data_IF_824703350277
#
_entry.id   IF_824703350277
#
_cell.length_a   1.000
_cell.length_b   1.000
_cell.length_c   1.000
_cell.angle_alpha   90.00
_cell.angle_beta   90.00
_cell.angle_gamma   90.00
#
_symmetry.space_group_name_H-M   'P 1'
#
loop_
_entity.id
_entity.type
_entity.pdbx_description
1 polymer ?
#
# COMPACT_ATOMS: atom_id res chain seq x y z
N UNK A 1 -16.76 -17.11 0.78
CA UNK A 1 -17.72 -16.04 1.23
C UNK A 1 -16.51 -14.63 2.23
N UNK A 2 -16.05 -13.89 1.42
CA UNK A 2 -14.99 -12.81 2.77
C UNK A 2 -16.14 -11.91 3.59
N UNK A 3 -15.42 -12.35 4.90
CA UNK A 3 -16.42 -11.43 6.43
C UNK A 3 -16.71 -10.33 5.71
N UNK A 4 -16.06 -9.70 4.83
CA UNK A 4 -16.79 -8.39 4.07
C UNK A 4 -17.62 -8.59 3.30
N UNK A 5 -17.99 -9.15 2.37
CA UNK A 5 -19.04 -9.69 1.73
C UNK A 5 -20.64 -10.13 2.60
N UNK A 6 -19.80 -10.70 3.56
CA UNK A 6 -21.21 -10.93 4.58
C UNK A 6 -21.76 -9.78 5.20
N UNK A 7 -20.93 -8.82 5.62
CA UNK A 7 -21.34 -7.75 6.22
C UNK A 7 -22.10 -6.70 5.97
N UNK A 8 -21.83 -6.66 4.49
CA UNK A 8 -22.51 -5.87 3.47
C UNK A 8 -23.84 -6.00 2.50
N UNK A 9 -24.10 -7.25 3.88
CA UNK A 9 -25.45 -7.85 2.78
C UNK A 9 -25.29 -8.54 1.12
N UNK A 10 -23.73 -8.65 0.68
CA UNK A 10 -23.73 -8.99 -0.82
C UNK A 10 -23.10 -11.39 -0.67
N UNK A 11 -24.79 -11.37 -0.77
CA UNK A 11 -24.51 -13.31 -0.55
C UNK A 11 -23.58 -14.03 -1.84
N UNK A 12 -23.21 -13.19 -2.50
CA UNK A 12 -22.41 -14.21 -3.65
C UNK A 12 -22.13 -13.09 -4.51
N UNK A 13 -20.27 -13.24 -4.05
CA UNK A 13 -19.87 -12.17 -5.05
C UNK A 13 -19.27 -13.62 -5.83
N UNK A 14 -19.61 -13.58 -7.10
CA UNK A 14 -18.78 -13.80 -8.53
C UNK A 14 -18.16 -12.65 -9.05
N UNK A 15 -16.86 -12.90 -8.47
CA UNK A 15 -15.45 -11.76 -8.65
C UNK A 15 -14.90 -11.09 -7.53
N UNK A 16 -14.37 -9.97 -7.88
CA UNK A 16 -13.07 -9.68 -7.01
C UNK A 16 -13.63 -8.02 -6.74
N UNK A 17 -14.30 -8.20 -5.36
CA UNK A 17 -14.59 -6.58 -4.98
C UNK A 17 -13.73 -5.65 -4.30
N UNK A 18 -13.76 -4.73 -4.77
CA UNK A 18 -12.25 -3.58 -4.50
C UNK A 18 -13.26 -2.56 -3.11
N UNK A 19 -12.26 -3.12 -2.63
CA UNK A 19 -11.98 -2.30 -0.94
C UNK A 19 -11.90 -1.15 -1.10
N UNK A 20 -10.80 -1.30 -1.46
CA UNK A 20 -9.86 0.52 -1.52
C UNK A 20 -8.78 0.48 -3.02
N UNK A 21 -8.14 1.69 -3.05
CA UNK A 21 -7.69 1.66 -4.11
C UNK A 21 -6.42 2.53 -3.63
N UNK A 22 -4.97 2.16 -3.97
CA UNK A 22 -3.91 2.80 -3.76
C UNK A 22 -3.71 4.25 -4.93
N UNK A 23 -3.20 5.47 -4.39
CA UNK A 23 -3.67 6.48 -4.77
C UNK A 23 -2.43 6.28 -6.65
N UNK A 24 -1.32 5.70 -5.85
CA UNK A 24 -0.06 5.43 -6.64
C UNK A 24 -0.15 3.98 -7.48
N UNK A 25 -1.46 3.44 -7.38
CA UNK A 25 -1.75 2.57 -8.18
C UNK A 25 -2.17 2.62 -9.55
N UNK A 26 -1.74 1.88 -10.52
CA UNK A 26 -2.77 1.75 -12.17
C UNK A 26 -4.24 1.79 -12.01
N UNK A 27 -4.77 0.92 -10.88
CA UNK A 27 -5.90 1.25 -10.72
C UNK A 27 -6.59 2.57 -10.44
N UNK A 28 -6.26 3.38 -9.80
CA UNK A 28 -6.43 4.72 -9.27
C UNK A 28 -6.37 5.77 -10.45
N UNK A 29 -5.44 5.23 -11.14
CA UNK A 29 -4.76 6.19 -12.46
C UNK A 29 -6.13 6.00 -13.70
N UNK A 30 -6.45 4.37 -13.55
CA UNK A 30 -7.95 4.32 -14.42
C UNK A 30 -9.24 4.60 -13.71
N UNK A 31 -8.81 4.85 -12.55
CA UNK A 31 -10.75 5.75 -12.24
C UNK A 31 -11.17 4.32 -11.65
N UNK A 32 -10.59 3.22 -11.57
CA UNK A 32 -11.26 2.06 -10.80
C UNK A 32 -11.67 2.51 -9.24
N UNK A 33 -12.85 2.19 -8.77
CA UNK A 33 -13.10 2.83 -7.32
C UNK A 33 -13.55 1.74 -6.16
N UNK A 34 -13.50 2.04 -5.28
CA UNK A 34 -14.05 1.36 -4.14
C UNK A 34 -15.91 0.84 -4.41
N UNK A 35 -15.91 -0.17 -4.03
CA UNK A 35 -17.14 -0.36 -4.39
C UNK A 35 -17.42 -1.30 -6.04
N UNK A 36 -16.60 -1.18 -6.81
CA UNK A 36 -16.29 -2.22 -8.11
C UNK A 36 -16.25 -3.83 -7.95
N UNK A 37 -16.83 -4.32 -8.67
CA UNK A 37 -16.43 -5.74 -8.52
C UNK A 37 -16.23 -6.23 -9.90
N UNK A 38 -14.71 -6.44 -9.89
CA UNK A 38 -13.80 -6.80 -10.98
C UNK A 38 -14.73 -8.79 -11.45
N UNK A 39 -15.11 -8.36 -12.70
CA UNK A 39 -15.42 -9.52 -13.63
C UNK A 39 -14.65 -10.34 -14.44
N UNK A 40 -13.86 -9.38 -15.11
CA UNK A 40 -13.04 -10.09 -16.25
C UNK A 40 -12.04 -8.94 -15.94
N UNK A 41 -10.29 -9.33 -16.13
CA UNK A 41 -9.37 -8.77 -17.16
C UNK A 41 -9.02 -9.87 -18.27
N UNK A 42 -9.17 -8.46 -19.25
CA UNK A 42 -8.58 -9.03 -20.56
C UNK A 42 -9.57 -9.78 -21.03
N UNK A 43 -9.50 -11.17 -21.54
CA UNK A 43 -10.96 -12.34 -21.66
C UNK A 43 -10.58 -13.47 -20.55
N UNK A 44 -10.04 -13.24 -19.62
CA UNK A 44 -10.56 -14.36 -18.53
C UNK A 44 -11.24 -13.89 -17.45
N UNK A 45 -11.75 -14.86 -17.29
CA UNK A 45 -13.02 -14.43 -16.00
C UNK A 45 -12.30 -14.78 -14.70
N UNK A 46 -13.08 -13.53 -13.92
CA UNK A 46 -12.31 -13.73 -12.49
C UNK A 46 -13.25 -13.80 -11.78
N UNK A 47 -13.51 -14.94 -11.13
CA UNK A 47 -14.45 -15.53 -9.72
C UNK A 47 -13.96 -15.17 -8.70
N UNK A 48 -12.90 -15.21 -8.50
CA UNK A 48 -11.92 -15.06 -6.76
C UNK A 48 -11.00 -14.47 -6.91
N UNK A 49 -10.04 -13.67 -5.21
CA UNK A 49 -8.75 -13.28 -5.32
C UNK A 49 -7.49 -13.97 -6.19
N UNK A 50 -7.89 -15.12 -5.87
CA UNK A 50 -7.14 -16.27 -6.34
C UNK A 50 -6.29 -16.34 -8.17
N UNK A 51 -8.01 -16.02 -8.57
CA UNK A 51 -7.78 -15.93 -10.09
C UNK A 51 -6.94 -14.61 -10.73
N UNK A 52 -7.47 -13.36 -9.99
CA UNK A 52 -6.73 -12.34 -10.74
C UNK A 52 -5.48 -11.77 -9.61
N UNK A 53 -4.60 -12.68 -8.83
CA UNK A 53 -4.01 -12.78 -8.72
C UNK A 53 -2.93 -13.95 -9.19
N UNK A 54 -3.22 -14.77 -9.82
CA UNK A 54 -2.60 -15.33 -10.58
C UNK A 54 -2.33 -14.94 -12.24
N UNK A 55 -3.52 -14.10 -12.58
CA UNK A 55 -3.59 -13.45 -13.75
C UNK A 55 -2.33 -12.36 -13.76
N UNK A 56 -2.65 -11.42 -12.73
CA UNK A 56 -1.84 -10.73 -12.92
C UNK A 56 0.09 -10.64 -12.70
N UNK A 57 0.10 -12.11 -11.88
CA UNK A 57 1.24 -12.62 -11.50
C UNK A 57 2.32 -13.04 -12.91
N UNK A 58 1.38 -13.17 -14.35
CA UNK A 58 1.81 -13.61 -15.18
C UNK A 58 2.09 -12.46 -16.01
N UNK A 59 2.12 -10.94 -15.61
CA UNK A 59 2.45 -10.16 -16.68
C UNK A 59 3.46 -9.23 -15.91
N UNK A 60 4.01 -7.86 -16.07
CA UNK A 60 5.26 -7.35 -16.24
C UNK A 60 4.02 -5.86 -16.17
N UNK A 61 5.14 -4.82 -14.96
CA UNK A 61 4.79 -3.27 -15.02
C UNK A 61 5.16 -2.63 -16.03
N UNK A 62 4.16 -1.93 -16.79
CA UNK A 62 4.50 -1.63 -17.48
C UNK A 62 2.88 -1.89 -18.72
N UNK A 63 2.60 -3.39 -18.84
CA UNK A 63 1.08 -4.35 -19.16
C UNK A 63 0.50 -3.24 -19.01
N UNK A 64 -0.86 -3.14 -20.44
CA UNK A 64 -2.00 -2.90 -19.93
C UNK A 64 -2.84 -3.92 -20.45
N UNK A 65 -4.01 -3.92 -19.01
CA UNK A 65 -4.94 -4.49 -19.13
C UNK A 65 -6.62 -4.17 -18.97
N UNK A 66 -7.00 -4.60 -19.76
CA UNK A 66 -8.59 -4.36 -19.56
C UNK A 66 -9.26 -4.74 -18.84
N UNK A 67 -9.26 -3.97 -17.65
CA UNK A 67 -10.06 -4.57 -16.44
C UNK A 67 -11.97 -4.36 -16.68
N UNK A 68 -12.56 -5.22 -16.47
CA UNK A 68 -13.92 -5.30 -16.42
C UNK A 68 -14.39 -5.34 -15.31
N UNK A 69 -15.32 -4.54 -14.77
CA UNK A 69 -15.95 -4.67 -13.34
C UNK A 69 -17.80 -3.80 -13.38
N UNK A 70 -17.88 -4.71 -12.74
CA UNK A 70 -19.47 -4.18 -12.31
C UNK A 70 -19.72 -3.36 -11.24
N UNK A 71 -20.01 -2.11 -11.36
CA UNK A 71 -20.34 -0.69 -10.81
C UNK A 71 -21.48 -0.72 -10.58
N UNK A 72 -22.37 -0.65 -9.33
CA UNK A 72 -23.92 -0.92 -9.12
C UNK A 72 -24.22 -2.09 -10.03
N UNK A 73 -25.10 -1.71 -11.11
CA UNK A 73 -25.64 -2.90 -12.03
C UNK A 73 -25.02 -2.47 -13.41
N UNK A 74 -24.15 -2.03 -13.38
CA UNK A 74 -23.90 -1.52 -15.09
C UNK A 74 -22.18 -2.10 -15.18
N UNK A 75 -22.19 -2.48 -16.12
CA UNK A 75 -20.72 -3.16 -16.52
C UNK A 75 -19.92 -2.00 -17.50
N UNK A 76 -19.30 -2.03 -16.83
CA UNK A 76 -17.63 -1.04 -17.27
C UNK A 76 -16.27 -1.59 -17.71
N UNK A 77 -15.64 -0.97 -18.30
CA UNK A 77 -14.59 -1.53 -18.36
C UNK A 77 -13.25 -0.61 -18.30
N UNK A 78 -12.02 -0.60 -18.22
CA UNK A 78 -11.12 0.42 -17.82
C UNK A 78 -9.84 -0.35 -18.16
N UNK A 79 -9.13 0.31 -19.23
CA UNK A 79 -7.94 -0.09 -19.53
C UNK A 79 -7.30 0.08 -18.01
N UNK A 80 -5.95 -0.79 -17.51
CA UNK A 80 -5.09 -0.11 -16.48
C UNK A 80 -3.46 -0.80 -16.87
N UNK A 81 -3.01 0.32 -16.60
CA UNK A 81 -1.70 0.24 -16.54
C UNK A 81 -0.91 -0.52 -15.70
N UNK A 82 -0.28 -1.42 -14.92
CA UNK A 82 0.26 -2.17 -14.02
C UNK A 82 1.41 -1.56 -13.87
N UNK A 83 1.49 -0.77 -12.37
CA UNK A 83 2.58 -0.28 -11.73
C UNK A 83 3.39 -1.48 -10.99
N UNK A 84 4.60 -1.57 -10.93
CA UNK A 84 5.62 -1.37 -10.06
C UNK A 84 5.35 -0.63 -8.72
N UNK A 85 5.16 -1.73 -7.42
CA UNK A 85 4.73 -1.21 -6.31
C UNK A 85 6.52 -0.98 -5.66
N UNK A 86 6.46 0.54 -5.51
CA UNK A 86 7.86 0.79 -4.83
C UNK A 86 8.05 0.84 -3.24
N UNK A 87 8.40 -0.41 -2.92
CA UNK A 87 8.12 -0.75 -1.30
C UNK A 87 9.85 -0.84 -0.59
N UNK A 88 10.15 -0.36 0.04
CA UNK A 88 11.37 -1.11 0.60
C UNK A 88 11.15 -1.91 2.28
N UNK A 89 11.63 -2.72 2.63
CA UNK A 89 11.93 -3.16 3.99
C UNK A 89 13.06 -2.79 4.48
N UNK A 90 12.77 -2.07 5.72
CA UNK A 90 13.83 -1.54 6.47
C UNK A 90 14.95 -2.47 7.49
N UNK A 91 15.53 -3.23 7.29
CA UNK A 91 16.60 -4.53 7.63
C UNK A 91 16.45 -4.14 8.83
N UNK A 92 16.47 -3.03 9.46
CA UNK A 92 16.77 -3.27 10.94
C UNK A 92 15.52 -3.64 11.84
N UNK A 93 14.51 -2.73 10.80
CA UNK A 93 13.39 -3.00 12.09
C UNK A 93 12.00 -4.35 11.40
N UNK A 94 12.42 -4.03 10.29
CA UNK A 94 11.70 -5.20 9.29
C UNK A 94 10.23 -4.60 8.53
N UNK A 95 10.73 -3.28 8.85
CA UNK A 95 9.11 -2.36 8.39
C UNK A 95 8.91 -2.00 6.86
N UNK A 96 8.23 -2.66 6.43
CA UNK A 96 7.75 -2.34 4.94
C UNK A 96 7.07 -0.59 5.07
N UNK A 97 8.06 -0.37 3.88
CA UNK A 97 7.83 1.23 3.34
C UNK A 97 7.64 1.94 2.45
N UNK A 98 6.89 2.85 1.75
CA UNK A 98 6.58 3.45 0.93
C UNK A 98 7.36 5.07 0.89
N UNK A 99 7.11 5.57 -0.52
CA UNK A 99 7.31 7.07 -0.61
C UNK A 99 5.60 7.57 0.21
N UNK A 100 5.79 8.77 -0.06
CA UNK A 100 4.83 9.50 0.46
C UNK A 100 3.79 10.17 -0.77
N UNK A 101 2.91 9.75 -1.35
CA UNK A 101 2.05 10.51 -2.52
C UNK A 101 2.03 12.21 -1.51
N UNK A 102 1.49 12.65 -3.11
CA UNK A 102 1.18 13.87 -2.49
C UNK A 102 0.41 14.69 -1.97
N UNK A 103 -0.81 13.73 -2.12
CA UNK A 103 -2.04 14.01 -1.09
C UNK A 103 -1.84 13.67 0.52
N UNK A 104 -0.83 12.46 0.49
CA UNK A 104 -0.79 12.27 1.66
C UNK A 104 0.64 13.23 2.47
N UNK A 105 1.83 13.60 1.46
CA UNK A 105 2.38 14.67 1.95
C UNK A 105 1.40 15.90 2.00
N UNK A 106 0.33 16.22 1.74
CA UNK A 106 -0.50 17.10 2.24
C UNK A 106 -1.28 16.92 3.59
N UNK A 107 -1.63 15.35 3.53
CA UNK A 107 -2.51 15.29 4.87
C UNK A 107 -1.73 15.46 5.95
N UNK A 108 -0.79 14.56 6.33
CA UNK A 108 0.58 14.97 7.22
C UNK A 108 1.42 16.16 7.17
N UNK A 109 1.17 17.27 6.74
CA UNK A 109 2.07 18.37 6.62
C UNK A 109 3.38 18.26 6.82
N UNK A 110 3.81 17.55 5.77
CA UNK A 110 5.28 17.06 5.74
C UNK A 110 5.05 16.93 4.10
N UNK A 111 6.76 17.25 3.75
CA UNK A 111 7.35 16.96 2.17
C UNK A 111 8.10 16.34 1.73
N UNK A 112 9.17 15.78 3.18
CA UNK A 112 9.58 14.21 3.59
C UNK A 112 9.46 13.36 4.25
N UNK A 113 9.85 11.91 3.92
CA UNK A 113 9.43 10.95 5.31
C UNK A 113 9.10 9.59 4.16
N UNK A 114 9.23 8.56 4.86
CA UNK A 114 8.69 7.51 3.99
C UNK A 114 7.51 6.36 4.88
N UNK A 115 6.32 6.16 4.05
CA UNK A 115 4.87 5.85 5.31
C UNK A 115 5.51 4.53 5.25
N UNK A 116 5.28 3.98 6.71
CA UNK A 116 5.31 2.72 7.15
C UNK A 116 3.57 1.83 6.83
N UNK A 117 3.91 0.74 6.05
CA UNK A 117 2.87 0.18 5.19
C UNK A 117 2.84 -1.36 5.97
N UNK A 118 3.51 -1.62 6.51
CA UNK A 118 4.02 -3.30 6.98
C UNK A 118 4.63 -3.07 8.10
N UNK A 119 4.46 -3.82 9.33
CA UNK A 119 5.63 -3.84 10.11
C UNK A 119 5.36 -5.79 10.53
N UNK A 120 6.49 -6.52 10.96
CA UNK A 120 6.86 -7.68 11.90
C UNK A 120 5.70 -7.95 12.81
N UNK A 121 5.49 -9.25 12.66
CA UNK A 121 4.28 -9.48 14.04
C UNK A 121 4.91 -8.60 15.50
N UNK A 122 5.86 -8.70 15.70
CA UNK A 122 6.42 -8.15 16.97
C UNK A 122 6.22 -6.68 17.17
N UNK A 123 6.06 -6.14 15.74
CA UNK A 123 5.08 -4.46 16.54
C UNK A 123 3.73 -4.41 15.97
N UNK A 124 3.28 -5.18 15.23
CA UNK A 124 1.23 -5.22 15.00
C UNK A 124 0.44 -4.65 16.22
N UNK A 125 1.07 -4.53 17.27
CA UNK A 125 0.06 -3.69 18.23
C UNK A 125 0.54 -2.68 18.96
N UNK A 126 2.03 -2.14 17.97
CA UNK A 126 2.51 -1.14 18.85
C UNK A 126 1.75 0.34 17.63
N UNK A 127 1.19 0.06 16.77
CA UNK A 127 -0.01 0.45 15.71
C UNK A 127 0.79 1.97 14.83
N UNK A 128 2.12 1.48 14.24
CA UNK A 128 3.12 2.35 13.86
C UNK A 128 2.95 2.03 12.15
N UNK A 129 2.02 0.97 11.70
CA UNK A 129 1.00 1.05 10.30
C UNK A 129 0.44 2.53 10.06
N UNK A 130 1.13 3.02 9.30
CA UNK A 130 0.03 4.58 8.42
C UNK A 130 0.85 5.32 8.84
N UNK A 131 1.70 5.47 10.27
CA UNK A 131 2.70 6.55 10.21
C UNK A 131 3.71 6.85 9.58
N UNK A 132 4.30 7.61 9.54
CA UNK A 132 5.54 8.60 8.50
C UNK A 132 6.71 8.64 9.36
N UNK A 133 7.71 7.57 8.70
CA UNK A 133 8.63 7.82 9.47
C UNK A 133 9.84 8.94 9.42
N UNK A 134 10.35 9.75 9.82
CA UNK A 134 11.25 11.29 9.31
C UNK A 134 12.20 10.99 9.64
N UNK A 135 12.77 9.89 10.34
CA UNK A 135 14.10 10.01 10.72
C UNK A 135 14.80 8.82 11.79
N UNK A 136 15.78 8.75 11.90
CA UNK A 136 16.59 7.41 12.25
C UNK A 136 18.12 8.59 13.09
N UNK A 137 17.66 7.98 14.50
CA UNK A 137 18.80 9.15 15.27
C UNK A 137 18.71 10.33 14.48
N UNK A 138 20.04 10.97 14.33
CA UNK A 138 20.06 12.57 13.60
C UNK A 138 19.98 12.41 11.95
N UNK A 139 19.62 11.32 11.68
CA UNK A 139 19.62 11.20 10.16
C UNK A 139 18.30 11.10 9.67
N UNK A 140 17.91 12.42 8.94
CA UNK A 140 16.66 12.91 7.99
C UNK A 140 16.51 11.65 6.90
N UNK A 141 15.20 11.45 6.97
CA UNK A 141 14.27 10.38 5.93
C UNK A 141 13.83 11.27 4.88
N UNK A 142 14.29 11.69 3.87
CA UNK A 142 13.39 12.16 3.06
C UNK A 142 12.54 11.49 1.95
N UNK A 143 12.83 9.99 1.46
CA UNK A 143 11.89 8.70 0.30
C UNK A 143 13.25 7.50 0.59
N UNK A 144 12.15 6.98 0.31
CA UNK A 144 12.32 5.36 0.34
C UNK A 144 14.00 5.13 -0.06
N UNK A 145 14.79 5.91 -1.05
CA UNK A 145 16.48 5.78 -0.92
C UNK A 145 17.31 6.44 -0.50
N UNK A 146 16.63 7.31 0.63
CA UNK A 146 17.37 7.93 1.23
C UNK A 146 16.98 6.80 3.11
N UNK A 147 16.31 6.08 3.09
CA UNK A 147 15.73 5.23 3.69
C UNK A 147 16.62 3.92 4.11
N UNK A 148 16.44 3.26 2.01
CA UNK A 148 17.64 2.36 1.79
C UNK A 148 19.01 2.14 2.12
N UNK A 149 19.56 3.62 2.08
CA UNK A 149 20.74 3.93 2.11
C UNK A 149 21.19 4.08 3.45
N UNK A 150 20.67 5.11 3.81
CA UNK A 150 21.05 5.20 5.63
C UNK A 150 20.29 3.75 6.69
N UNK A 151 19.65 3.20 6.69
CA UNK A 151 19.26 1.94 7.36
C UNK A 151 19.67 0.91 7.03
N UNK A 152 20.72 1.13 5.91
CA UNK A 152 21.75 0.07 5.33
C UNK A 152 23.18 -0.06 6.33
N UNK A 153 23.33 0.96 6.65
CA UNK A 153 24.86 1.46 7.75
C UNK A 153 24.62 1.20 8.89
N UNK A 154 23.33 0.57 9.72
CA UNK A 154 22.94 0.83 11.23
C UNK A 154 23.07 -0.95 11.45
N UNK A 155 23.70 -0.84 12.42
CA UNK A 155 24.09 -2.25 13.56
C UNK A 155 22.70 -2.29 13.89
N UNK A 156 22.12 -3.53 14.51
CA UNK A 156 21.43 -4.09 15.02
C UNK A 156 21.80 -4.12 16.59
N UNK A 157 22.86 -3.45 17.34
CA UNK A 157 23.42 -3.07 18.36
C UNK A 157 23.19 -1.65 18.59
N UNK A 158 23.29 -0.55 17.57
CA UNK A 158 22.90 0.58 17.66
C UNK A 158 21.77 1.02 18.43
N UNK A 159 21.53 1.74 19.55
CA UNK A 159 20.76 2.46 20.52
C UNK A 159 20.46 3.04 19.31
N UNK A 160 19.48 3.90 18.94
CA UNK A 160 18.74 4.60 18.12
C UNK A 160 16.93 5.31 18.58
N UNK A 161 17.08 6.61 18.07
CA UNK A 161 16.13 7.08 18.28
C UNK A 161 15.12 7.26 16.86
N UNK A 162 13.52 6.74 17.01
CA UNK A 162 12.94 6.97 15.46
C UNK A 162 11.88 8.31 15.51
N UNK A 163 12.21 9.30 14.94
CA UNK A 163 10.85 10.57 15.02
C UNK A 163 9.88 10.02 13.95
N UNK A 164 8.62 10.26 14.65
CA UNK A 164 7.33 9.40 13.37
C UNK A 164 6.42 10.84 13.41
N UNK A 165 5.66 10.62 12.66
CA UNK A 165 4.34 11.14 12.06
C UNK A 165 3.23 10.37 12.24
N UNK A 166 2.55 10.53 13.35
CA UNK A 166 1.22 9.69 13.42
C UNK A 166 0.12 10.19 12.52
N UNK A 167 -1.25 9.55 12.58
CA UNK A 167 -2.04 10.01 11.32
C UNK A 167 -3.00 11.73 11.58
N UNK A 168 -2.88 11.97 13.08
CA UNK A 168 -2.72 13.60 12.94
C UNK A 168 -1.75 14.38 12.75
N UNK A 169 -0.47 13.83 12.08
CA UNK A 169 0.34 15.26 11.86
C UNK A 169 1.16 15.23 13.09
N UNK A 170 1.01 14.98 14.29
CA UNK A 170 2.03 15.26 15.24
C UNK A 170 3.35 14.26 15.37
N UNK A 171 4.42 15.01 15.75
CA UNK A 171 5.25 14.21 15.86
C UNK A 171 5.40 13.16 17.50
N UNK A 172 6.01 12.42 16.88
CA UNK A 172 5.92 10.90 18.16
C UNK A 172 8.06 10.56 17.81
N UNK A 173 8.56 10.61 19.02
CA UNK A 173 9.73 10.00 19.36
C UNK A 173 9.90 8.50 20.22
N UNK A 174 10.72 7.83 19.44
CA UNK A 174 10.70 5.99 19.75
C UNK A 174 11.99 5.84 19.85
N UNK A 175 12.65 5.43 21.03
CA UNK A 175 13.81 4.95 21.38
C UNK A 175 13.76 3.31 21.04
N UNK A 176 14.55 3.05 20.17
CA UNK A 176 14.87 1.57 19.85
C UNK A 176 15.76 0.91 21.03
N UNK A 177 15.88 -0.36 21.27
CA UNK A 177 16.55 -0.58 22.35
C UNK A 177 17.37 -1.97 21.48
#
# INVERSE_FOLDING_TARGET
NSPYAVENGINEIDGVYIAGIEEDSGAYDADLKEGDIIKNIDNVEIHKFADLIGYISSKRPGDELLVTVLRGDEKMEFPVMLKERQTIIIPVLGFEVKNLTEDEKKAFRTKKGVKIIGVPETYRNYGFEGKVLLSFGDEEINNIQDAKTKFGRISRYDRASITMLNKKGEKERLIIQ
#
